data_IF_168798113246
#
_entry.id   IF_168798113246
#
_cell.length_a   1.000
_cell.length_b   1.000
_cell.length_c   1.000
_cell.angle_alpha   90.00
_cell.angle_beta   90.00
_cell.angle_gamma   90.00
#
_symmetry.space_group_name_H-M   'P 1'
#
loop_
_entity.id
_entity.type
_entity.pdbx_description
1 polymer ?
#
# COMPACT_ATOMS: atom_id res chain seq x y z
N UNK A 1 -46.86 -10.60 34.28
CA UNK A 1 -46.51 -9.99 32.80
C UNK A 1 -45.62 -8.91 33.05
N UNK A 2 -45.49 -7.86 33.74
CA UNK A 2 -45.05 -6.62 33.59
C UNK A 2 -43.19 -6.84 34.13
N UNK A 3 -42.90 -7.89 34.86
CA UNK A 3 -42.01 -8.12 35.18
C UNK A 3 -41.17 -8.95 34.17
N UNK A 4 -42.00 -9.69 33.16
CA UNK A 4 -41.44 -10.27 32.31
C UNK A 4 -40.43 -9.86 31.01
N UNK A 5 -42.02 -8.75 31.14
CA UNK A 5 -41.36 -7.66 29.14
C UNK A 5 -39.94 -6.87 30.38
N UNK A 6 -39.86 -6.40 31.32
CA UNK A 6 -38.74 -5.76 31.56
C UNK A 6 -37.27 -6.47 31.26
N UNK A 7 -37.42 -7.95 31.49
CA UNK A 7 -36.49 -8.99 31.00
C UNK A 7 -35.65 -9.04 29.67
N UNK A 8 -36.46 -8.96 29.09
CA UNK A 8 -36.79 -9.05 27.49
C UNK A 8 -36.44 -8.31 26.76
N UNK A 9 -37.02 -6.72 27.18
CA UNK A 9 -36.07 -5.65 26.64
C UNK A 9 -34.56 -5.36 27.41
N UNK A 10 -34.06 -5.89 28.75
CA UNK A 10 -33.13 -5.57 29.27
C UNK A 10 -32.17 -6.94 28.17
N UNK A 11 -32.29 -7.85 27.58
CA UNK A 11 -31.52 -8.68 26.96
C UNK A 11 -31.80 -8.22 25.34
N UNK A 12 -32.70 -7.51 25.13
CA UNK A 12 -32.58 -6.81 23.39
C UNK A 12 -31.47 -5.82 23.50
N UNK A 13 -31.51 -4.94 24.53
CA UNK A 13 -30.67 -3.54 24.55
C UNK A 13 -29.16 -4.31 24.68
N UNK A 14 -29.21 -5.52 25.50
CA UNK A 14 -27.68 -6.20 25.91
C UNK A 14 -27.08 -6.61 24.19
N UNK A 15 -28.06 -7.32 23.97
CA UNK A 15 -27.55 -7.87 22.23
C UNK A 15 -27.22 -7.07 21.42
N UNK A 16 -28.12 -5.47 21.36
CA UNK A 16 -27.42 -5.01 20.20
C UNK A 16 -26.56 -4.18 21.07
N UNK A 17 -26.18 -3.86 22.34
CA UNK A 17 -24.90 -3.07 22.87
C UNK A 17 -23.51 -4.44 22.39
N UNK A 18 -23.59 -5.60 22.34
CA UNK A 18 -22.55 -6.41 21.62
C UNK A 18 -22.17 -6.74 19.93
N UNK A 19 -23.98 -6.52 19.61
CA UNK A 19 -23.55 -6.39 18.43
C UNK A 19 -22.78 -4.98 17.78
N UNK A 20 -23.07 -3.77 18.31
CA UNK A 20 -21.97 -2.34 18.28
C UNK A 20 -20.57 -2.75 18.76
N UNK A 21 -20.61 -3.29 19.34
CA UNK A 21 -19.14 -3.17 19.96
C UNK A 21 -18.55 -4.40 19.04
N UNK A 22 -19.07 -5.26 18.62
CA UNK A 22 -18.32 -6.46 17.88
C UNK A 22 -17.83 -5.76 16.34
N UNK A 23 -19.05 -4.75 15.90
CA UNK A 23 -18.83 -3.46 14.46
C UNK A 23 -18.22 -2.60 14.55
N UNK A 24 -17.35 -1.66 15.71
CA UNK A 24 -16.99 -0.98 16.32
C UNK A 24 -15.41 -1.67 15.96
N UNK A 25 -15.07 -2.96 16.68
CA UNK A 25 -14.14 -3.23 17.22
C UNK A 25 -13.35 -4.44 15.21
N UNK A 26 -14.38 -4.79 14.97
CA UNK A 26 -14.43 -4.97 13.02
C UNK A 26 -13.64 -3.31 12.36
N UNK A 27 -14.65 -3.16 12.53
CA UNK A 27 -13.63 -1.46 11.82
C UNK A 27 -13.17 -1.07 12.09
N UNK A 28 -12.30 -1.08 13.14
CA UNK A 28 -10.69 -0.22 13.69
C UNK A 28 -10.08 -1.32 13.28
N UNK A 29 -9.96 -2.65 13.41
CA UNK A 29 -9.33 -3.90 13.08
C UNK A 29 -8.96 -3.57 11.42
N UNK A 30 -9.86 -3.64 10.35
CA UNK A 30 -9.74 -3.16 8.90
C UNK A 30 -8.86 -1.93 9.11
N UNK A 31 -9.28 -1.02 9.47
CA UNK A 31 -8.93 0.65 9.22
C UNK A 31 -7.14 0.88 9.97
N UNK A 32 -6.85 -0.11 10.99
CA UNK A 32 -5.94 -0.24 11.57
C UNK A 32 -4.58 -0.77 10.34
N UNK A 33 -5.34 -1.99 9.85
CA UNK A 33 -4.23 -2.73 8.83
C UNK A 33 -4.78 -2.33 7.45
N UNK A 34 -5.41 -1.25 7.09
CA UNK A 34 -5.57 -0.76 5.78
C UNK A 34 -4.57 1.09 5.94
N UNK A 35 -4.78 1.47 6.86
CA UNK A 35 -3.39 2.32 7.56
C UNK A 35 -1.81 2.07 7.31
N UNK A 36 -1.56 0.96 7.73
CA UNK A 36 -0.59 -0.07 7.69
C UNK A 36 -0.16 -0.31 6.60
N UNK A 37 -1.16 -0.77 5.57
CA UNK A 37 -0.66 -1.37 4.40
C UNK A 37 -0.51 0.30 3.13
N UNK A 38 -1.45 0.85 3.39
CA UNK A 38 -1.02 2.80 2.78
C UNK A 38 0.58 3.27 3.12
N UNK A 39 1.00 2.85 4.15
CA UNK A 39 2.26 3.90 4.64
C UNK A 39 3.12 2.65 3.86
N UNK A 40 3.15 1.46 3.89
CA UNK A 40 4.19 0.77 3.23
C UNK A 40 4.19 1.14 1.32
N UNK A 41 2.75 1.05 1.18
CA UNK A 41 2.63 1.60 -0.62
C UNK A 41 2.95 2.89 -0.78
N UNK A 42 3.04 3.92 0.04
CA UNK A 42 3.33 5.20 -0.26
C UNK A 42 4.74 5.05 -0.14
N UNK A 43 5.68 4.61 0.79
CA UNK A 43 7.02 4.73 0.76
C UNK A 43 7.60 4.08 -0.91
N UNK A 44 6.62 2.78 -1.33
CA UNK A 44 7.37 2.06 -2.37
C UNK A 44 7.10 3.01 -3.06
N UNK A 45 5.67 3.70 -3.47
CA UNK A 45 5.35 4.63 -4.63
C UNK A 45 6.25 6.27 -4.70
N UNK A 46 6.75 6.25 -3.50
CA UNK A 46 7.72 7.33 -3.56
C UNK A 46 9.04 7.18 -4.27
N UNK A 47 9.79 5.74 -3.66
CA UNK A 47 11.05 5.49 -4.52
C UNK A 47 11.13 4.76 -5.67
N UNK A 48 9.58 4.59 -5.70
CA UNK A 48 9.45 3.99 -7.43
C UNK A 48 9.44 5.19 -8.67
N UNK A 49 9.33 6.69 -8.10
CA UNK A 49 8.93 7.72 -8.88
C UNK A 49 9.86 8.72 -8.52
N UNK A 50 10.54 8.45 -7.58
CA UNK A 50 11.89 9.31 -7.53
C UNK A 50 13.40 8.62 -7.99
N UNK A 51 13.30 7.56 -7.82
CA UNK A 51 14.52 6.96 -7.84
C UNK A 51 14.99 7.24 -9.40
N UNK A 52 14.75 7.09 -10.41
CA UNK A 52 15.01 7.62 -11.79
C UNK A 52 15.52 8.72 -11.59
N UNK A 53 14.83 9.71 -11.23
CA UNK A 53 15.21 11.20 -11.25
C UNK A 53 16.40 11.14 -10.15
N UNK A 54 16.70 10.59 -9.11
CA UNK A 54 17.52 10.56 -8.50
C UNK A 54 19.09 9.75 -9.41
N UNK A 55 18.63 9.14 -10.14
CA UNK A 55 19.51 8.82 -11.25
C UNK A 55 19.82 10.03 -12.03
N UNK A 56 19.12 10.53 -12.79
CA UNK A 56 19.55 11.49 -13.86
C UNK A 56 19.96 12.39 -12.85
N UNK A 57 20.19 12.77 -12.06
CA UNK A 57 20.59 14.45 -11.16
C UNK A 57 22.10 13.94 -11.17
N UNK A 58 22.57 12.40 -10.79
CA UNK A 58 23.80 11.52 -10.78
C UNK A 58 24.17 11.94 -12.12
N UNK A 59 23.70 11.75 -13.30
CA UNK A 59 24.37 11.67 -14.93
C UNK A 59 24.46 13.20 -14.67
N UNK A 60 23.47 14.10 -14.49
CA UNK A 60 23.72 15.73 -14.61
C UNK A 60 25.19 16.42 -13.82
N UNK A 61 25.03 15.82 -12.19
CA UNK A 61 26.43 16.10 -11.47
C UNK A 61 27.67 15.49 -12.39
N UNK A 62 27.77 13.84 -13.17
CA UNK A 62 28.80 13.65 -13.31
C UNK A 62 29.33 14.22 -14.41
N UNK A 63 28.57 14.58 -15.27
CA UNK A 63 28.58 15.41 -16.66
C UNK A 63 29.22 16.46 -16.67
N UNK A 64 28.49 17.23 -15.52
CA UNK A 64 29.13 18.45 -15.36
C UNK A 64 30.22 18.55 -14.91
N UNK A 65 30.67 17.74 -14.03
CA UNK A 65 31.89 17.23 -13.51
C UNK A 65 33.22 17.84 -14.49
N UNK A 66 32.28 16.50 -15.74
CA UNK A 66 33.63 16.18 -16.51
C UNK A 66 33.70 17.58 -17.19
N UNK A 67 32.88 18.09 -17.68
CA UNK A 67 32.75 19.46 -18.25
C UNK A 67 34.09 20.11 -17.77
N UNK A 68 34.11 20.38 -16.44
CA UNK A 68 34.61 21.27 -15.72
C UNK A 68 36.15 20.81 -15.90
N UNK A 69 36.59 19.56 -15.95
CA UNK A 69 37.60 19.24 -15.74
C UNK A 69 38.15 19.29 -17.09
N UNK A 70 37.94 19.01 -18.36
CA UNK A 70 37.60 19.69 -19.82
C UNK A 70 38.15 20.86 -20.06
N UNK A 71 37.37 22.02 -19.42
CA UNK A 71 37.33 23.38 -19.65
C UNK A 71 38.85 23.73 -18.68
N UNK A 72 39.03 22.90 -17.83
CA UNK A 72 40.74 23.52 -16.45
C UNK A 72 41.45 22.61 -17.11
N UNK A 73 41.37 21.47 -18.06
CA UNK A 73 42.62 20.93 -18.38
C UNK A 73 42.87 21.64 -20.20
N UNK A 74 41.92 21.81 -20.98
CA UNK A 74 42.11 21.71 -21.80
C UNK A 74 41.82 20.72 -22.84
N UNK A 75 41.59 19.51 -22.49
CA UNK A 75 41.85 18.20 -22.94
C UNK A 75 40.35 17.43 -23.49
N UNK A 76 39.80 17.49 -24.61
CA UNK A 76 38.54 17.56 -25.10
C UNK A 76 38.66 16.19 -25.74
N UNK A 77 39.61 15.24 -25.70
CA UNK A 77 39.49 13.79 -26.26
C UNK A 77 38.67 13.29 -24.98
N UNK A 78 38.23 11.86 -26.53
CA UNK A 78 37.10 10.70 -25.69
C UNK A 78 37.67 10.36 -24.93
N UNK A 79 38.71 9.93 -24.69
CA UNK A 79 39.63 9.34 -23.52
C UNK A 79 39.34 9.83 -22.14
N UNK A 80 39.46 11.44 -22.46
CA UNK A 80 39.48 12.03 -21.14
C UNK A 80 38.05 12.07 -20.50
N UNK A 81 37.09 12.77 -21.23
CA UNK A 81 35.66 12.44 -21.23
C UNK A 81 35.06 10.43 -20.89
N UNK A 82 35.66 9.64 -21.51
CA UNK A 82 34.91 8.06 -21.48
C UNK A 82 34.29 7.97 -19.96
N UNK A 83 35.61 7.59 -19.00
CA UNK A 83 35.45 7.46 -17.78
C UNK A 83 34.24 8.11 -16.80
N UNK A 84 34.61 9.18 -17.24
CA UNK A 84 33.49 10.63 -15.93
C UNK A 84 31.46 10.10 -16.43
N UNK A 85 31.57 10.38 -18.17
CA UNK A 85 30.43 9.96 -18.95
C UNK A 85 29.77 8.60 -18.55
N UNK A 86 30.50 7.57 -18.13
CA UNK A 86 30.27 6.22 -18.25
C UNK A 86 29.77 5.76 -16.52
N UNK A 87 30.57 6.97 -15.90
CA UNK A 87 30.20 6.75 -14.02
C UNK A 87 28.95 7.30 -13.95
N UNK A 88 28.66 8.44 -14.73
CA UNK A 88 27.37 9.01 -15.06
C UNK A 88 26.12 8.38 -15.04
N UNK A 89 26.24 7.22 -16.78
CA UNK A 89 25.45 6.58 -16.98
C UNK A 89 25.06 5.54 -16.05
N UNK A 90 26.28 5.27 -15.27
CA UNK A 90 25.79 3.94 -14.34
C UNK A 90 25.09 4.36 -13.12
N UNK A 91 24.82 5.80 -12.78
CA UNK A 91 24.08 6.26 -11.97
C UNK A 91 22.77 6.30 -12.65
N UNK A 92 22.38 6.56 -13.47
CA UNK A 92 21.19 6.39 -14.35
C UNK A 92 20.85 4.99 -14.34
N UNK A 93 21.80 3.86 -14.44
CA UNK A 93 21.32 2.53 -14.28
C UNK A 93 20.90 2.51 -13.44
N UNK A 94 21.72 2.64 -12.21
CA UNK A 94 20.84 1.96 -10.45
C UNK A 94 19.86 2.85 -10.26
N UNK A 95 19.27 3.86 -10.88
CA UNK A 95 17.92 4.60 -10.33
C UNK A 95 16.69 3.95 -10.79
N UNK A 96 17.41 3.27 -12.38
CA UNK A 96 16.21 2.55 -13.02
C UNK A 96 16.10 0.79 -12.30
N UNK A 97 17.24 0.52 -12.10
CA UNK A 97 17.10 -0.69 -11.34
C UNK A 97 16.58 -0.82 -10.10
N UNK A 98 16.72 0.20 -9.09
CA UNK A 98 15.99 0.61 -7.77
C UNK A 98 14.27 0.88 -8.32
N UNK A 99 14.13 1.55 -9.12
CA UNK A 99 13.07 1.74 -9.70
C UNK A 99 11.94 0.76 -10.37
N UNK A 100 12.27 -0.09 -11.31
CA UNK A 100 11.60 -1.32 -11.20
C UNK A 100 10.78 -1.79 -10.64
N UNK A 101 11.41 -2.73 -9.85
CA UNK A 101 11.26 -3.52 -8.72
C UNK A 101 10.37 -2.59 -8.12
N UNK A 102 10.76 -1.52 -7.42
CA UNK A 102 9.75 -0.74 -6.47
C UNK A 102 8.47 -0.56 -6.98
N UNK A 103 8.30 -0.10 -8.39
CA UNK A 103 6.94 0.41 -9.03
C UNK A 103 6.41 -1.39 -9.63
N UNK A 104 6.64 -2.35 -9.50
CA UNK A 104 6.06 -3.53 -9.65
C UNK A 104 5.78 -4.07 -8.56
N UNK A 105 6.75 -4.40 -7.60
CA UNK A 105 5.88 -4.47 -6.00
C UNK A 105 5.02 -2.97 -5.32
N UNK A 106 4.65 -2.48 -5.65
CA UNK A 106 3.85 -1.13 -5.77
C UNK A 106 2.36 -1.51 -6.05
N UNK A 107 2.54 -1.81 -7.68
CA UNK A 107 1.74 -2.28 -8.12
C UNK A 107 0.94 -3.43 -7.95
N UNK A 108 1.90 -4.44 -7.64
CA UNK A 108 1.43 -5.91 -7.20
C UNK A 108 0.77 -5.60 -5.73
N UNK A 109 0.92 -4.83 -4.64
CA UNK A 109 0.83 -4.61 -3.38
C UNK A 109 -0.72 -4.05 -3.18
N UNK A 110 -0.84 -2.96 -4.33
CA UNK A 110 -2.11 -2.14 -4.51
C UNK A 110 -3.36 -3.21 -4.66
N UNK A 111 -3.12 -3.92 -5.63
CA UNK A 111 -3.73 -5.30 -6.14
C UNK A 111 -3.93 -5.86 -5.16
N UNK A 112 -3.28 -6.95 -4.52
CA UNK A 112 -3.40 -7.54 -3.37
C UNK A 112 -4.14 -7.15 -2.17
N UNK A 113 -3.91 -6.07 -2.03
CA UNK A 113 -4.45 -4.78 -0.64
C UNK A 113 -6.45 -4.79 -0.97
N UNK A 114 -6.37 -4.42 -2.35
CA UNK A 114 -7.71 -4.35 -3.13
C UNK A 114 -8.23 -5.65 -2.87
N UNK A 115 -7.93 -6.68 -3.14
CA UNK A 115 -8.56 -7.98 -3.42
C UNK A 115 -8.52 -8.76 -1.68
N UNK A 116 -7.76 -8.14 -0.48
CA UNK A 116 -8.00 -8.04 0.62
C UNK A 116 -9.08 -7.31 1.13
N UNK A 117 -8.65 -6.43 1.13
CA UNK A 117 -9.98 -5.27 1.67
C UNK A 117 -11.29 -5.23 1.35
N UNK A 118 -11.32 -6.33 -0.19
CA UNK A 118 -12.95 -6.89 -0.23
C UNK A 118 -13.70 -7.72 0.12
N UNK A 119 -12.77 -8.72 0.96
CA UNK A 119 -12.68 -10.06 1.51
C UNK A 119 -12.98 -9.95 2.96
N UNK A 120 -12.36 -9.00 3.30
CA UNK A 120 -12.75 -8.08 4.71
C UNK A 120 -13.95 -7.59 4.83
N UNK A 121 -13.70 -6.83 3.66
CA UNK A 121 -15.92 -6.10 4.11
C UNK A 121 -17.00 -7.13 3.80
N UNK A 122 -16.45 -8.45 3.09
CA UNK A 122 -17.41 -8.98 2.48
C UNK A 122 -17.47 -10.08 4.08
N UNK A 123 -16.36 -10.13 4.83
CA UNK A 123 -16.42 -10.99 5.91
C UNK A 123 -17.08 -10.40 7.15
N UNK A 124 -17.41 -8.94 7.18
CA UNK A 124 -17.09 -8.39 8.34
C UNK A 124 -18.70 -8.33 8.38
N UNK A 125 -19.43 -7.96 6.82
CA UNK A 125 -20.83 -8.05 6.40
C UNK A 125 -21.37 -9.35 6.58
N UNK A 126 -20.62 -10.12 6.53
CA UNK A 126 -21.53 -11.89 6.81
C UNK A 126 -21.50 -11.87 8.53
N UNK A 127 -20.58 -11.32 8.64
CA UNK A 127 -20.59 -12.05 10.23
C UNK A 127 -21.60 -10.73 11.02
N UNK A 128 -21.76 -9.63 10.26
CA UNK A 128 -22.65 -9.01 10.81
C UNK A 128 -24.18 -9.46 10.83
N UNK A 129 -24.44 -9.83 9.86
CA UNK A 129 -25.41 -10.55 9.55
C UNK A 129 -25.90 -11.77 9.99
N UNK A 130 -24.93 -12.55 10.38
CA UNK A 130 -24.92 -13.68 10.95
C UNK A 130 -25.00 -13.17 12.85
N UNK A 131 -24.74 -12.23 13.35
CA UNK A 131 -24.73 -12.19 14.48
C UNK A 131 -25.93 -11.26 14.92
N UNK A 132 -26.65 -10.28 13.63
CA UNK A 132 -27.94 -9.92 13.18
C UNK A 132 -29.40 -10.97 13.29
N UNK A 133 -28.98 -11.96 12.77
CA UNK A 133 -30.38 -12.67 11.95
C UNK A 133 -29.87 -14.14 12.66
N UNK A 134 -28.83 -14.59 13.77
CA UNK A 134 -28.17 -16.04 13.71
C UNK A 134 -28.56 -17.16 12.60
N UNK A 135 -28.62 -16.38 11.16
CA UNK A 135 -28.50 -17.38 10.06
C UNK A 135 -27.42 -17.06 9.18
N UNK A 136 -26.58 -18.26 8.78
CA UNK A 136 -25.28 -18.21 7.85
C UNK A 136 -25.87 -17.94 6.61
N UNK A 137 -25.07 -16.61 5.95
CA UNK A 137 -25.56 -16.02 4.20
C UNK A 137 -25.61 -17.74 3.31
N UNK A 138 -24.78 -18.26 3.75
CA UNK A 138 -24.58 -19.57 2.72
C UNK A 138 -25.70 -20.58 2.66
N UNK A 139 -26.46 -20.28 3.28
CA UNK A 139 -27.88 -21.29 3.84
C UNK A 139 -29.17 -21.09 3.11
N UNK A 140 -29.18 -20.02 2.99
CA UNK A 140 -30.21 -19.53 2.47
C UNK A 140 -30.22 -19.71 0.32
N UNK A 141 -29.35 -20.04 0.08
CA UNK A 141 -28.89 -20.27 -1.42
C UNK A 141 -29.47 -21.85 -1.61
N UNK A 142 -29.52 -22.78 -0.75
CA UNK A 142 -29.72 -24.11 -1.17
C UNK A 142 -31.06 -25.09 -1.14
N UNK A 143 -32.29 -23.81 -1.41
CA UNK A 143 -33.49 -24.35 -1.86
C UNK A 143 -34.00 -24.39 -3.09
N UNK A 144 -33.47 -24.36 -4.27
CA UNK A 144 -34.64 -24.84 -5.48
C UNK A 144 -33.69 -26.18 -6.23
#
# INVERSE_FOLDING_TARGET
AAHHQRHEGSRLVESLNRSEFVDRALRQGVTRESSRLENGLTVLATVGSTAPFVGLLGTVWGIYGALIKIGATGQASIDAVAGPVGEALIMTAVGLFVAIPAVLAYNFFVRSNRITNNKFDTFAHDLHDFFATGARVGEVGGKR
#
